data_IF_838124617067
#
_entry.id   IF_838124617067
#
_cell.length_a   1.000
_cell.length_b   1.000
_cell.length_c   1.000
_cell.angle_alpha   90.00
_cell.angle_beta   90.00
_cell.angle_gamma   90.00
#
_symmetry.space_group_name_H-M   'P 1'
#
loop_
_entity.id
_entity.type
_entity.pdbx_description
1 polymer ?
#
# COMPACT_ATOMS: atom_id res chain seq x y z
N UNK A 1 -23.88 -32.02 -49.02
CA UNK A 1 -23.96 -30.75 -48.46
C UNK A 1 -22.36 -30.02 -48.79
N UNK A 2 -22.33 -28.82 -49.39
CA UNK A 2 -21.08 -28.43 -49.29
C UNK A 2 -20.92 -27.12 -48.26
N UNK A 3 -19.59 -27.17 -47.92
CA UNK A 3 -19.73 -25.92 -47.00
C UNK A 3 -19.62 -24.51 -47.73
N UNK A 4 -20.30 -23.80 -47.52
CA UNK A 4 -19.80 -22.30 -48.07
C UNK A 4 -18.81 -21.87 -47.09
N UNK A 5 -17.82 -21.55 -48.35
CA UNK A 5 -16.57 -20.63 -47.51
C UNK A 5 -16.92 -19.48 -47.75
N UNK A 6 -16.91 -18.82 -46.77
CA UNK A 6 -17.81 -17.57 -46.28
C UNK A 6 -16.32 -16.86 -46.81
N UNK A 7 -16.34 -16.15 -47.92
CA UNK A 7 -15.36 -15.20 -48.39
C UNK A 7 -14.48 -14.44 -47.50
N UNK A 8 -13.48 -14.46 -47.37
CA UNK A 8 -12.35 -13.66 -46.62
C UNK A 8 -12.69 -11.80 -46.40
N UNK A 9 -13.03 -11.06 -45.74
CA UNK A 9 -13.41 -9.84 -45.26
C UNK A 9 -12.18 -8.97 -46.34
N UNK A 10 -12.44 -8.24 -46.99
CA UNK A 10 -11.64 -7.44 -47.84
C UNK A 10 -10.59 -7.11 -46.86
N UNK A 11 -9.36 -6.46 -47.47
CA UNK A 11 -8.15 -6.75 -46.61
C UNK A 11 -7.83 -5.12 -45.82
N UNK A 12 -8.59 -4.41 -46.84
CA UNK A 12 -8.75 -3.03 -45.91
C UNK A 12 -9.93 -2.67 -45.01
N UNK A 13 -11.15 -3.43 -45.19
CA UNK A 13 -11.90 -3.69 -44.02
C UNK A 13 -10.93 -4.13 -42.37
N UNK A 14 -10.34 -5.30 -42.52
CA UNK A 14 -9.69 -5.61 -41.57
C UNK A 14 -8.69 -4.92 -41.17
N UNK A 15 -8.05 -4.26 -41.95
CA UNK A 15 -7.16 -2.90 -41.46
C UNK A 15 -7.88 -1.96 -40.69
N UNK A 16 -9.17 -1.25 -41.21
CA UNK A 16 -10.03 -0.76 -40.40
C UNK A 16 -9.77 -1.21 -39.41
N UNK A 17 -10.57 -2.11 -38.88
CA UNK A 17 -11.07 -2.96 -37.89
C UNK A 17 -9.84 -3.10 -36.79
N UNK A 18 -8.69 -3.32 -36.85
CA UNK A 18 -6.84 -3.56 -36.30
C UNK A 18 -7.05 -2.30 -36.01
N UNK A 19 -6.80 -1.00 -36.88
CA UNK A 19 -6.68 0.56 -36.34
C UNK A 19 -7.61 1.19 -35.54
N UNK A 20 -8.50 0.69 -35.75
CA UNK A 20 -9.84 0.92 -34.51
C UNK A 20 -9.86 -0.09 -33.32
N UNK A 21 -9.33 -1.02 -33.00
CA UNK A 21 -9.43 -2.01 -32.08
C UNK A 21 -7.81 -1.26 -31.41
N UNK A 22 -6.76 -1.05 -31.95
CA UNK A 22 -5.04 -0.19 -31.76
C UNK A 22 -5.46 1.35 -31.54
N UNK A 23 -6.45 2.01 -31.34
CA UNK A 23 -7.20 3.14 -30.86
C UNK A 23 -8.03 2.79 -30.02
N UNK A 24 -8.65 1.41 -29.78
CA UNK A 24 -9.49 1.29 -28.38
C UNK A 24 -8.34 1.48 -27.44
N UNK A 25 -7.58 0.31 -27.57
CA UNK A 25 -6.74 -0.10 -26.48
C UNK A 25 -5.62 0.54 -26.38
N UNK A 26 -5.32 1.64 -26.74
CA UNK A 26 -4.57 2.72 -26.56
C UNK A 26 -5.33 3.86 -25.88
N UNK A 27 -6.33 4.29 -25.88
CA UNK A 27 -7.34 4.86 -25.53
C UNK A 27 -8.01 4.13 -24.14
N UNK A 28 -7.80 3.12 -23.75
CA UNK A 28 -8.37 2.18 -22.69
C UNK A 28 -6.84 2.15 -21.87
N UNK A 29 -5.93 2.54 -22.03
CA UNK A 29 -4.48 2.36 -21.09
C UNK A 29 -4.58 3.68 -20.56
N UNK A 30 -4.94 5.07 -21.50
CA UNK A 30 -4.74 6.02 -20.70
C UNK A 30 -5.67 6.34 -19.92
N UNK A 31 -6.49 5.63 -20.21
CA UNK A 31 -7.87 5.73 -19.15
C UNK A 31 -7.88 5.08 -17.96
N UNK A 32 -6.78 3.73 -17.82
CA UNK A 32 -6.33 3.22 -16.89
C UNK A 32 -5.22 3.79 -16.12
N UNK A 33 -4.47 4.89 -16.70
CA UNK A 33 -3.42 5.31 -16.31
C UNK A 33 -4.22 6.75 -15.19
N UNK A 34 -4.88 7.28 -15.87
CA UNK A 34 -5.94 8.58 -15.64
C UNK A 34 -6.55 8.44 -14.06
N UNK A 35 -7.21 6.98 -13.86
CA UNK A 35 -7.73 6.63 -12.79
C UNK A 35 -6.64 6.20 -11.98
N UNK A 36 -5.53 5.54 -12.26
CA UNK A 36 -4.29 5.34 -11.21
C UNK A 36 -3.89 6.51 -11.08
N UNK A 37 -3.66 7.60 -11.50
CA UNK A 37 -2.78 9.01 -11.07
C UNK A 37 -3.91 9.33 -10.03
N UNK A 38 -5.10 9.43 -10.63
CA UNK A 38 -5.69 10.07 -9.23
C UNK A 38 -6.15 9.75 -7.94
N UNK A 39 -6.30 8.51 -8.13
CA UNK A 39 -6.03 7.59 -7.07
C UNK A 39 -4.81 7.39 -6.24
N UNK A 40 -3.89 7.43 -6.59
CA UNK A 40 -2.65 7.51 -6.29
C UNK A 40 -1.99 9.00 -5.80
N UNK A 41 -2.41 9.92 -6.11
CA UNK A 41 -2.71 11.35 -5.45
C UNK A 41 -2.89 11.22 -4.34
N UNK A 42 -4.48 11.28 -4.12
CA UNK A 42 -5.60 10.83 -2.89
C UNK A 42 -4.69 10.07 -1.82
N UNK A 43 -4.52 8.40 -2.08
CA UNK A 43 -3.42 8.22 -1.18
C UNK A 43 -2.43 8.72 -0.86
N UNK A 44 -1.36 9.02 -2.00
CA UNK A 44 -0.24 9.86 -1.33
C UNK A 44 0.04 10.76 0.32
N UNK A 45 -1.21 11.35 -0.02
CA UNK A 45 -1.50 12.75 1.08
C UNK A 45 -1.63 11.88 2.70
N UNK A 46 -2.71 10.73 2.31
CA UNK A 46 -2.97 9.60 3.27
C UNK A 46 -1.48 9.12 3.96
N UNK A 47 -0.63 8.22 3.30
CA UNK A 47 0.20 7.40 3.76
C UNK A 47 1.70 8.90 4.02
N UNK A 48 1.57 9.58 3.35
CA UNK A 48 2.72 10.71 4.00
C UNK A 48 1.73 10.98 5.42
N UNK A 49 0.70 11.16 6.12
CA UNK A 49 0.80 11.56 7.35
C UNK A 49 0.96 10.71 8.59
N UNK A 50 1.31 9.43 7.74
CA UNK A 50 2.21 8.74 8.99
C UNK A 50 3.54 8.77 9.66
N UNK A 51 3.80 10.07 8.80
CA UNK A 51 5.63 10.93 9.15
C UNK A 51 5.39 11.81 10.39
N UNK A 52 3.99 12.04 10.92
CA UNK A 52 3.39 12.58 12.28
C UNK A 52 3.13 11.91 13.74
N UNK A 53 3.51 10.71 13.25
CA UNK A 53 3.39 9.49 14.48
C UNK A 53 4.42 9.96 15.74
N UNK A 54 5.81 10.61 15.00
CA UNK A 54 6.74 10.69 16.41
C UNK A 54 6.52 12.16 17.29
N UNK A 55 5.64 12.91 16.65
CA UNK A 55 4.67 14.12 17.49
C UNK A 55 4.02 13.49 18.18
N UNK A 56 3.64 12.34 18.63
CA UNK A 56 2.45 11.77 19.51
C UNK A 56 2.68 10.83 20.31
N UNK A 57 4.07 10.46 20.69
CA UNK A 57 4.83 10.26 21.72
C UNK A 57 5.96 10.92 22.14
N UNK A 58 6.87 11.50 21.06
CA UNK A 58 8.27 12.34 21.64
C UNK A 58 7.00 13.21 22.87
N UNK A 59 8.43 13.01 24.13
CA UNK A 59 7.94 14.05 25.15
C UNK A 59 6.11 14.20 25.54
N UNK A 60 6.06 13.04 25.51
CA UNK A 60 4.45 13.37 25.52
C UNK A 60 4.21 12.23 27.08
N UNK A 61 3.01 12.27 27.61
CA UNK A 61 3.09 11.52 28.31
C UNK A 61 1.62 10.31 27.71
N UNK A 62 1.95 10.24 27.05
CA UNK A 62 1.16 9.44 25.77
C UNK A 62 1.64 7.49 26.42
N UNK A 63 0.43 6.76 26.81
CA UNK A 63 0.91 5.55 27.21
C UNK A 63 1.21 4.56 25.63
N UNK A 64 1.84 3.40 26.46
CA UNK A 64 2.35 2.55 25.25
C UNK A 64 1.01 2.02 24.44
N UNK A 65 1.58 2.26 23.06
CA UNK A 65 0.46 1.79 22.13
C UNK A 65 0.11 0.48 22.34
N UNK A 66 -1.38 0.42 22.01
CA UNK A 66 -2.38 -0.64 21.91
C UNK A 66 -3.19 -1.27 20.82
N UNK A 67 -3.41 -0.27 20.29
CA UNK A 67 -3.68 -0.35 18.95
C UNK A 67 -3.64 0.64 17.82
N UNK A 68 -3.98 0.44 16.74
CA UNK A 68 -3.77 0.83 15.57
C UNK A 68 -4.25 2.50 15.61
N UNK A 69 -3.30 3.29 14.75
CA UNK A 69 -3.29 4.63 15.06
C UNK A 69 -4.40 5.33 14.12
N UNK A 70 -4.90 6.80 14.49
CA UNK A 70 -6.14 7.02 13.74
C UNK A 70 -5.84 7.69 12.40
N UNK A 71 -4.58 7.15 12.06
CA UNK A 71 -4.36 6.96 10.54
C UNK A 71 -4.42 6.10 9.72
N UNK A 72 -4.43 4.89 10.10
CA UNK A 72 -4.60 3.56 9.44
C UNK A 72 -6.43 3.54 8.57
N UNK A 73 -6.68 3.59 9.57
CA UNK A 73 -8.68 3.52 9.39
C UNK A 73 -8.89 4.37 7.83
N UNK A 74 -8.17 5.45 7.87
CA UNK A 74 -7.99 6.70 6.62
C UNK A 74 -7.41 5.66 5.35
N UNK A 75 -6.66 5.07 5.22
CA UNK A 75 -5.76 4.24 4.59
C UNK A 75 -7.00 3.45 4.00
N UNK A 76 -7.23 2.40 5.35
CA UNK A 76 -7.92 1.03 4.55
C UNK A 76 -9.18 1.53 4.06
N UNK A 77 -10.11 1.99 4.25
CA UNK A 77 -11.44 3.20 3.85
C UNK A 77 -10.83 3.41 2.81
N UNK A 78 -9.87 4.44 2.29
CA UNK A 78 -9.94 4.33 0.57
C UNK A 78 -9.77 3.34 0.20
N UNK A 79 -9.27 2.11 0.39
CA UNK A 79 -8.94 1.04 -0.39
C UNK A 79 -10.35 0.17 -0.10
N UNK A 80 -11.09 0.46 1.01
CA UNK A 80 -12.64 -0.37 0.88
C UNK A 80 -13.65 0.75 -0.12
N UNK A 81 -13.74 1.71 0.43
CA UNK A 81 -14.95 2.32 -0.48
C UNK A 81 -14.44 1.93 -1.66
N UNK A 82 -13.13 2.41 -2.57
CA UNK A 82 -13.13 1.83 -3.96
C UNK A 82 -13.67 0.27 -3.96
N UNK A 83 -13.18 -0.75 -3.12
CA UNK A 83 -13.94 -1.99 -3.45
C UNK A 83 -15.16 -2.18 -3.93
N UNK A 84 -15.67 -1.28 -2.92
CA UNK A 84 -17.17 -1.23 -3.01
C UNK A 84 -17.72 -0.81 -3.88
N UNK A 85 -17.23 0.36 -4.13
CA UNK A 85 -17.84 1.64 -6.05
C UNK A 85 -17.64 0.16 -6.94
N UNK A 86 -15.77 -0.28 -6.93
CA UNK A 86 -16.35 -1.15 -8.01
C UNK A 86 -16.88 -2.50 -8.24
N UNK A 87 -17.00 -2.82 -7.38
CA UNK A 87 -17.71 -4.57 -6.85
C UNK A 87 -19.24 -3.90 -7.13
N UNK A 88 -20.08 -3.15 -6.22
CA UNK A 88 -21.56 -3.20 -5.55
C UNK A 88 -22.31 -2.08 -6.67
N UNK A 89 -21.41 -1.00 -7.35
CA UNK A 89 -22.22 -0.30 -8.61
C UNK A 89 -21.33 -0.25 -9.57
N UNK A 90 -20.46 -0.74 -10.10
CA UNK A 90 -20.13 -1.22 -11.14
C UNK A 90 -20.36 -2.36 -11.85
N UNK A 91 -19.79 -3.57 -11.34
CA UNK A 91 -19.46 -4.95 -11.48
C UNK A 91 -21.14 -5.61 -11.52
N UNK A 92 -22.23 -5.24 -10.62
CA UNK A 92 -23.44 -5.42 -10.32
C UNK A 92 -24.18 -4.73 -11.84
N UNK A 93 -24.25 -4.21 -12.62
CA UNK A 93 -24.52 -3.27 -13.61
C UNK A 93 -24.87 -4.69 -14.45
N UNK A 94 -26.25 -4.57 -15.63
CA UNK A 94 -26.10 -5.95 -16.78
C UNK A 94 -25.28 -6.14 -17.77
N UNK A 95 -24.49 -4.66 -18.05
CA UNK A 95 -23.86 -4.65 -19.18
C UNK A 95 -22.01 -5.00 -18.57
N UNK A 96 -22.09 -5.10 -17.37
CA UNK A 96 -21.06 -5.67 -17.32
C UNK A 96 -20.82 -6.65 -16.63
N UNK A 97 -22.14 -7.41 -16.31
CA UNK A 97 -21.99 -8.74 -15.66
C UNK A 97 -22.19 -9.83 -17.17
N UNK A 98 -22.27 -8.86 -18.03
CA UNK A 98 -22.43 -9.80 -19.29
C UNK A 98 -21.02 -10.07 -20.04
N UNK A 99 -20.08 -9.46 -19.43
CA UNK A 99 -18.88 -9.33 -19.56
C UNK A 99 -18.01 -10.24 -18.43
N UNK A 100 -17.40 -11.28 -18.44
CA UNK A 100 -16.68 -11.62 -17.77
C UNK A 100 -15.27 -11.09 -17.85
N UNK A 101 -14.65 -11.03 -18.88
CA UNK A 101 -13.26 -10.33 -18.80
C UNK A 101 -13.29 -9.25 -18.43
N UNK A 102 -14.55 -8.27 -18.62
CA UNK A 102 -14.10 -6.58 -17.26
C UNK A 102 -13.98 -7.17 -16.42
N UNK A 103 -14.77 -7.91 -15.41
CA UNK A 103 -14.20 -8.34 -13.90
C UNK A 103 -13.24 -8.48 -14.10
N UNK A 104 -12.25 -9.19 -14.45
CA UNK A 104 -10.74 -9.73 -14.71
C UNK A 104 -10.22 -8.47 -14.71
N UNK A 105 -10.32 -7.84 -15.34
CA UNK A 105 -9.51 -6.44 -15.68
C UNK A 105 -9.85 -5.31 -14.90
N UNK A 106 -11.17 -5.59 -14.37
CA UNK A 106 -10.94 -4.69 -12.97
C UNK A 106 -10.33 -5.13 -11.68
N UNK A 107 -10.63 -6.26 -11.45
CA UNK A 107 -9.73 -6.89 -10.60
C UNK A 107 -8.55 -6.50 -10.59
N UNK A 108 -7.75 -6.61 -11.93
CA UNK A 108 -6.62 -6.70 -11.80
C UNK A 108 -5.70 -5.41 -11.54
N UNK A 109 -6.72 -4.11 -12.39
CA UNK A 109 -6.49 -2.89 -11.70
C UNK A 109 -6.58 -2.58 -10.54
N UNK A 110 -7.61 -3.29 -9.43
CA UNK A 110 -7.98 -2.89 -8.25
C UNK A 110 -6.51 -3.40 -7.65
N UNK A 111 -5.93 -4.65 -8.01
CA UNK A 111 -4.82 -5.25 -7.35
C UNK A 111 -3.49 -4.80 -7.38
N UNK A 112 -3.15 -3.80 -8.39
CA UNK A 112 -2.43 -3.10 -8.88
C UNK A 112 -2.30 -1.21 -7.78
N UNK A 113 -3.55 -0.82 -7.90
CA UNK A 113 -4.00 -0.40 -6.75
C UNK A 113 -3.72 -0.09 -5.56
N UNK A 114 -3.84 -1.28 -5.05
CA UNK A 114 -4.02 -1.78 -3.79
C UNK A 114 -2.12 -2.30 -3.51
N UNK A 115 -1.40 -2.47 -4.72
CA UNK A 115 0.20 -2.54 -4.27
C UNK A 115 0.24 -1.16 -4.44
N UNK A 116 0.25 -0.44 -5.32
CA UNK A 116 0.83 1.21 -5.07
C UNK A 116 0.62 1.36 -3.67
N UNK A 117 -0.79 1.41 -3.44
CA UNK A 117 -0.51 1.71 -1.99
C UNK A 117 0.03 1.21 -0.92
N UNK A 118 0.22 -0.08 -0.80
CA UNK A 118 1.43 -0.51 0.35
C UNK A 118 2.51 -0.53 0.12
N UNK A 119 3.09 -0.12 -1.18
CA UNK A 119 4.30 0.77 -1.31
C UNK A 119 4.64 1.70 -0.87
N UNK A 120 3.99 2.84 -1.08
CA UNK A 120 3.55 3.87 -0.67
C UNK A 120 3.52 3.63 0.85
N UNK A 121 2.84 3.55 1.27
CA UNK A 121 2.48 2.89 3.24
C UNK A 121 3.96 2.05 3.60
N UNK A 122 4.53 1.32 3.05
CA UNK A 122 5.86 0.94 3.40
C UNK A 122 6.88 1.54 2.92
N UNK A 123 7.33 2.42 1.65
CA UNK A 123 7.88 3.50 1.71
C UNK A 123 8.04 4.60 2.71
N UNK A 124 6.65 4.92 3.64
CA UNK A 124 6.69 5.55 4.88
C UNK A 124 6.85 5.66 5.84
N UNK A 125 6.72 4.08 6.18
CA UNK A 125 7.22 3.55 7.17
C UNK A 125 8.15 3.22 7.38
N UNK A 126 9.25 2.58 6.64
CA UNK A 126 10.66 2.64 6.62
C UNK A 126 11.60 3.23 6.78
N UNK A 127 11.04 4.63 6.04
CA UNK A 127 11.66 6.13 5.95
C UNK A 127 11.78 7.17 7.70
N UNK A 128 10.41 6.53 8.30
CA UNK A 128 9.66 7.00 8.89
C UNK A 128 11.07 6.05 10.76
N UNK A 129 10.72 4.30 10.29
CA UNK A 129 11.96 3.96 11.27
C UNK A 129 13.18 4.16 11.55
N UNK A 130 13.26 4.32 10.09
CA UNK A 130 15.04 4.53 9.90
C UNK A 130 15.41 6.05 10.57
N UNK A 131 14.65 6.92 10.41
CA UNK A 131 14.53 7.79 10.86
C UNK A 131 14.58 8.27 12.56
N UNK A 132 14.00 7.56 13.12
CA UNK A 132 13.52 6.87 14.46
C UNK A 132 15.10 6.14 14.85
N UNK A 133 15.76 5.41 14.44
CA UNK A 133 16.89 4.26 14.89
C UNK A 133 18.08 5.77 14.63
N UNK A 134 17.97 6.62 13.51
CA UNK A 134 18.67 7.28 13.62
C UNK A 134 19.31 8.15 14.36
N UNK A 135 18.33 9.28 15.24
CA UNK A 135 17.77 9.67 16.08
C UNK A 135 18.46 9.20 17.45
N UNK A 136 17.64 7.72 17.70
CA UNK A 136 18.35 6.85 18.88
C UNK A 136 20.31 7.06 18.89
N UNK A 137 20.53 6.60 17.71
CA UNK A 137 22.03 6.32 17.75
C UNK A 137 22.68 7.65 18.24
N UNK A 138 22.35 8.39 17.72
CA UNK A 138 22.64 9.91 18.06
C UNK A 138 22.58 10.25 19.23
N UNK A 139 21.44 9.84 19.91
CA UNK A 139 21.30 10.42 21.41
C UNK A 139 22.27 9.10 22.38
N UNK A 140 22.11 8.12 21.90
CA UNK A 140 23.29 6.49 22.57
C UNK A 140 24.48 6.89 22.57
N UNK A 141 24.90 7.58 21.33
CA UNK A 141 26.71 7.90 21.24
C UNK A 141 26.53 9.16 21.98
N UNK A 142 25.82 10.24 21.95
CA UNK A 142 26.11 11.59 23.00
C UNK A 142 26.15 11.04 24.41
N UNK A 143 25.33 10.43 25.13
CA UNK A 143 25.24 9.71 26.54
C UNK A 143 26.32 9.33 26.21
N UNK A 144 27.02 7.95 25.76
CA UNK A 144 28.43 7.46 25.97
C UNK A 144 29.82 8.40 26.08
N UNK A 145 29.49 9.47 25.12
CA UNK A 145 30.51 10.30 24.98
C UNK A 145 30.66 11.35 26.52
N UNK A 146 29.63 11.30 27.08
CA UNK A 146 29.68 12.08 28.68
C UNK A 146 29.42 11.36 29.64
N UNK A 147 29.04 9.97 29.53
CA UNK A 147 29.71 9.32 30.56
C UNK A 147 31.43 8.95 30.72
N UNK A 148 31.89 9.10 29.43
CA UNK A 148 33.84 8.38 29.44
C UNK A 148 33.59 10.06 30.16
N UNK A 149 33.36 11.54 30.15
CA UNK A 149 33.65 12.52 30.78
C UNK A 149 33.77 12.68 32.34
N UNK A 150 32.67 11.76 33.06
CA UNK A 150 32.76 11.56 34.66
C UNK A 150 31.23 11.87 35.05
N UNK A 151 31.19 10.47 36.00
CA UNK A 151 30.01 10.39 36.87
C UNK A 151 28.56 10.74 36.06
N UNK A 152 27.99 10.15 35.75
CA UNK A 152 26.94 9.17 35.92
C UNK A 152 26.22 8.22 35.69
N UNK A 153 25.69 7.00 36.41
CA UNK A 153 25.38 6.25 35.69
C UNK A 153 24.45 6.14 34.92
N UNK A 154 24.43 4.92 33.51
CA UNK A 154 23.89 4.69 32.43
C UNK A 154 22.21 4.67 33.37
N UNK A 155 21.47 5.44 32.95
CA UNK A 155 20.21 5.36 33.44
C UNK A 155 19.51 4.26 32.28
N UNK A 156 19.02 3.04 32.84
CA UNK A 156 18.23 2.37 32.23
C UNK A 156 17.81 2.33 30.59
N UNK A 157 17.85 1.09 30.10
CA UNK A 157 17.46 0.66 28.96
C UNK A 157 15.74 0.22 28.97
N UNK A 158 15.13 1.32 29.63
CA UNK A 158 13.70 1.55 29.78
C UNK A 158 12.87 2.01 28.44
N UNK A 159 11.47 1.44 28.18
CA UNK A 159 10.98 1.30 27.23
C UNK A 159 10.87 3.35 26.84
N UNK A 160 11.61 3.90 25.38
CA UNK A 160 11.52 4.60 25.12
C UNK A 160 10.29 5.17 24.16
N UNK A 161 9.98 6.93 23.98
CA UNK A 161 9.37 6.96 23.06
C UNK A 161 9.73 6.41 21.85
N UNK A 162 10.82 6.39 21.13
CA UNK A 162 10.95 5.72 19.73
C UNK A 162 10.66 4.72 19.98
N UNK A 163 10.88 3.70 21.02
CA UNK A 163 10.11 2.10 21.16
C UNK A 163 8.76 2.56 20.67
N UNK A 164 7.90 3.25 21.69
CA UNK A 164 6.35 3.47 21.17
C UNK A 164 6.09 3.53 19.46
N UNK A 165 6.67 4.72 19.10
CA UNK A 165 6.96 4.60 17.32
C UNK A 165 6.73 3.73 16.72
N UNK A 166 7.75 2.48 16.68
CA UNK A 166 8.21 1.38 16.32
C UNK A 166 6.88 0.47 16.74
N UNK A 167 6.56 0.41 17.77
CA UNK A 167 5.71 -0.36 18.01
C UNK A 167 4.07 0.05 17.23
N UNK A 168 4.04 1.07 17.45
CA UNK A 168 2.27 1.79 16.70
C UNK A 168 2.84 1.38 15.31
N UNK A 169 3.96 2.10 14.57
CA UNK A 169 4.09 1.08 12.88
C UNK A 169 3.48 -0.09 12.56
N UNK A 170 3.90 -1.25 13.83
CA UNK A 170 3.99 -2.32 13.65
C UNK A 170 2.35 -2.89 13.88
N UNK A 171 1.70 -1.94 14.93
CA UNK A 171 0.08 -2.20 14.72
C UNK A 171 -0.49 -1.65 13.62
N UNK A 172 -0.14 -0.42 13.14
CA UNK A 172 -0.69 -0.07 11.94
C UNK A 172 -0.27 -0.84 10.87
N UNK A 173 0.64 -1.67 10.89
CA UNK A 173 0.97 -2.75 9.42
C UNK A 173 0.46 -4.04 9.92
N UNK A 174 0.27 -4.40 10.89
CA UNK A 174 -0.83 -5.19 10.96
C UNK A 174 -2.36 -5.02 10.88
N UNK A 175 -2.96 -4.60 11.60
CA UNK A 175 -4.33 -3.83 10.84
C UNK A 175 -4.54 -3.62 9.21
N UNK A 176 -3.02 -3.05 9.00
CA UNK A 176 -3.40 -3.11 7.50
C UNK A 176 -3.63 -4.11 6.58
N UNK A 177 -2.26 -5.22 6.59
CA UNK A 177 -2.65 -6.79 6.56
C UNK A 177 -3.66 -7.31 6.61
N UNK A 178 -4.37 -7.15 7.98
CA UNK A 178 -5.76 -7.86 8.43
C UNK A 178 -6.60 -7.26 7.29
N UNK A 179 -7.00 -5.45 7.00
CA UNK A 179 -7.65 -5.55 6.29
C UNK A 179 -7.36 -5.84 4.36
N UNK A 180 -6.21 -5.77 3.98
CA UNK A 180 -6.04 -6.50 2.75
C UNK A 180 -6.49 -7.42 2.74
N UNK A 181 -6.71 -8.73 3.74
CA UNK A 181 -7.18 -9.81 3.54
C UNK A 181 -9.15 -10.16 3.58
N UNK A 182 -9.32 -8.84 4.09
CA UNK A 182 -10.77 -8.61 4.07
C UNK A 182 -11.02 -8.08 2.61
N UNK A 183 -10.88 -7.04 1.73
CA UNK A 183 -10.97 -6.76 0.42
C UNK A 183 -11.56 -7.14 -0.38
N UNK A 184 -12.43 -6.82 -1.06
CA UNK A 184 -13.02 -7.92 -2.03
C UNK A 184 -12.62 -7.51 -3.38
N UNK A 185 -12.44 -8.39 -4.58
CA UNK A 185 -11.55 -8.16 -5.37
C UNK A 185 -10.49 -8.16 -5.67
N UNK A 186 -9.31 -8.43 -4.72
CA UNK A 186 -8.42 -8.91 -4.38
C UNK A 186 -8.39 -10.18 -4.40
N UNK A 187 -7.66 -10.51 -5.74
CA UNK A 187 -6.95 -11.77 -5.54
C UNK A 187 -6.29 -12.73 -5.06
N UNK A 188 -6.05 -13.78 -4.63
CA UNK A 188 -4.97 -14.38 -3.75
C UNK A 188 -3.35 -13.99 -4.03
N UNK A 189 -3.48 -14.00 -5.43
CA UNK A 189 -1.73 -13.36 -6.40
C UNK A 189 -1.56 -12.25 -6.02
N UNK A 190 -2.61 -11.04 -5.64
CA UNK A 190 -2.21 -9.94 -5.57
C UNK A 190 -2.09 -9.75 -4.19
N UNK A 191 -3.25 -10.14 -3.14
CA UNK A 191 -2.80 -10.05 -2.21
C UNK A 191 -1.25 -11.00 -1.51
N UNK A 192 -0.83 -12.22 -2.12
CA UNK A 192 0.12 -12.63 -1.69
C UNK A 192 1.71 -11.47 -2.21
N UNK A 193 1.13 -10.71 -3.56
CA UNK A 193 2.16 -9.75 -3.85
C UNK A 193 2.46 -8.43 -2.83
N UNK A 194 1.58 -8.01 -2.30
CA UNK A 194 1.64 -7.34 -1.62
C UNK A 194 2.37 -7.67 -0.13
N UNK A 195 1.84 -8.89 0.55
CA UNK A 195 2.45 -9.68 1.38
C UNK A 195 3.81 -9.70 1.26
N UNK A 196 4.05 -9.92 -0.13
CA UNK A 196 5.92 -10.42 -0.16
C UNK A 196 6.29 -8.86 0.01
N UNK A 197 6.03 -8.06 -0.07
CA UNK A 197 6.52 -6.54 0.02
C UNK A 197 6.94 -6.70 1.26
N UNK A 198 5.76 -6.92 2.59
CA UNK A 198 6.21 -7.12 4.01
C UNK A 198 6.96 -7.94 4.28
N UNK A 199 7.14 -9.32 4.16
CA UNK A 199 8.09 -10.56 3.94
C UNK A 199 9.64 -10.30 3.86
N UNK A 200 9.82 -9.82 2.23
CA UNK A 200 10.93 -9.47 1.62
C UNK A 200 11.74 -8.67 2.58
N UNK A 201 11.41 -8.18 3.65
CA UNK A 201 11.73 -7.19 4.65
C UNK A 201 12.29 -8.00 5.80
N UNK A 202 11.84 -9.28 5.95
CA UNK A 202 12.57 -10.59 7.17
C UNK A 202 13.92 -10.50 7.12
N UNK A 203 14.47 -9.67 6.26
CA UNK A 203 15.98 -9.76 6.82
C UNK A 203 16.17 -8.84 7.97
N UNK A 204 16.72 -9.28 9.55
CA UNK A 204 16.91 -8.41 10.30
C UNK A 204 17.88 -7.12 10.52
N UNK A 205 18.77 -7.38 9.86
CA UNK A 205 19.29 -5.82 9.54
C UNK A 205 18.57 -4.69 8.91
N UNK A 206 17.06 -5.24 7.51
CA UNK A 206 16.63 -3.95 7.27
C UNK A 206 15.49 -4.16 7.52
N UNK A 207 14.97 -4.84 8.87
CA UNK A 207 13.53 -4.81 9.27
C UNK A 207 13.60 -3.76 9.78
N UNK A 208 12.46 -2.45 9.49
CA UNK A 208 12.11 -1.35 10.64
C UNK A 208 11.12 -2.05 11.53
N UNK A 209 10.59 -3.21 11.15
CA UNK A 209 9.47 -3.62 12.14
C UNK A 209 10.08 -4.95 12.97
N UNK A 210 11.01 -5.43 13.08
CA UNK A 210 12.02 -6.03 13.78
C UNK A 210 11.98 -5.66 15.51
N UNK A 211 10.68 -6.26 16.01
CA UNK A 211 11.49 -5.76 17.80
C UNK A 211 12.19 -6.60 18.42
N UNK A 212 13.37 -5.97 18.59
CA UNK A 212 14.24 -6.28 19.58
C UNK A 212 13.86 -6.56 21.02
#
# INVERSE_FOLDING_TARGET
>A
MQNQDTDPLPEWLTQCIEDSAERIRKSLTAVKASIFRAFEENVQALTKSVQELPRYYRRTNREWPSTPSAFMPRITRQLTDLAHILQDDILTKPQAEALPALRAHVAELFGQMVLQTTNMYFTQTSELVESVRKVEDSLRRLRVARAVGGAQQAGGVGKTDDDKIRHQVYLDTQEYIAQLKTLPLLSEAALKSNLDYFAISENPETNPMAVS
#
